data_IF_881031728090
#
_entry.id   IF_881031728090
#
_cell.length_a   1.000
_cell.length_b   1.000
_cell.length_c   1.000
_cell.angle_alpha   90.00
_cell.angle_beta   90.00
_cell.angle_gamma   90.00
#
_symmetry.space_group_name_H-M   'P 1'
#
loop_
_entity.id
_entity.type
_entity.pdbx_description
1 polymer ?
#
# COMPACT_ATOMS: atom_id res chain seq x y z
N UNK A 1 9.95 9.18 47.74
CA UNK A 1 9.53 9.71 46.70
C UNK A 1 8.60 10.57 46.66
N UNK A 2 8.60 11.92 45.92
CA UNK A 2 7.98 12.80 46.09
C UNK A 2 6.90 12.41 45.42
N UNK A 3 5.26 12.65 45.59
CA UNK A 3 4.43 12.05 44.68
C UNK A 3 3.73 13.50 44.29
N UNK A 4 4.46 13.50 42.75
CA UNK A 4 3.65 14.40 41.96
C UNK A 4 2.19 14.67 42.63
N UNK A 5 1.89 16.52 42.73
CA UNK A 5 0.45 16.57 43.14
C UNK A 5 -0.22 16.78 42.10
N UNK A 6 -1.71 16.97 42.09
CA UNK A 6 -2.32 16.47 41.18
C UNK A 6 -2.53 17.83 40.28
N UNK A 7 -2.73 18.86 40.78
CA UNK A 7 -1.93 19.99 40.03
C UNK A 7 -1.02 20.00 38.77
N UNK A 8 0.01 19.14 39.27
CA UNK A 8 1.02 19.14 38.13
C UNK A 8 1.12 18.16 36.77
N UNK A 9 0.18 17.15 37.38
CA UNK A 9 -0.16 16.24 36.36
C UNK A 9 -1.02 16.31 35.07
N UNK A 10 -2.17 17.53 36.28
CA UNK A 10 -2.98 18.36 35.21
C UNK A 10 -2.20 19.37 33.96
N UNK A 11 -1.54 19.83 34.61
CA UNK A 11 -0.63 20.84 33.70
C UNK A 11 0.50 20.05 32.93
N UNK A 12 0.79 18.78 33.32
CA UNK A 12 1.32 18.14 32.45
C UNK A 12 0.44 17.69 31.58
N UNK A 13 -0.53 17.08 31.60
CA UNK A 13 -1.84 16.33 30.97
C UNK A 13 -2.30 17.61 29.52
N UNK A 14 -2.91 18.78 30.03
CA UNK A 14 -2.60 20.08 29.31
C UNK A 14 -1.83 20.49 28.39
N UNK A 15 -0.39 20.23 29.03
CA UNK A 15 0.95 20.89 27.66
C UNK A 15 1.03 19.48 26.92
N UNK A 16 0.69 18.72 27.38
CA UNK A 16 0.60 16.86 26.29
C UNK A 16 -0.32 16.64 25.42
N UNK A 17 -1.40 17.40 25.40
CA UNK A 17 -2.97 17.74 24.78
C UNK A 17 -1.80 18.75 23.81
N UNK A 18 -1.42 20.02 24.02
CA UNK A 18 -1.97 21.07 23.16
C UNK A 18 -1.10 20.72 22.16
N UNK A 19 0.18 20.05 22.87
CA UNK A 19 1.33 19.33 21.73
C UNK A 19 0.34 18.46 20.82
N UNK A 20 0.03 17.20 20.99
CA UNK A 20 -0.96 16.24 20.67
C UNK A 20 -1.71 17.31 19.26
N UNK A 21 -1.88 17.99 19.57
CA UNK A 21 -3.12 18.78 18.59
C UNK A 21 -2.08 19.69 17.58
N UNK A 22 -1.49 19.87 18.38
CA UNK A 22 -0.28 20.77 17.56
C UNK A 22 0.24 20.04 16.25
N UNK A 23 0.98 18.20 16.93
CA UNK A 23 1.34 17.21 15.92
C UNK A 23 -0.06 17.03 15.15
N UNK A 24 -0.98 16.28 15.50
CA UNK A 24 -2.27 16.30 14.25
C UNK A 24 -2.17 17.21 13.50
N UNK A 25 -2.40 18.79 13.35
CA UNK A 25 -2.75 19.31 12.65
C UNK A 25 -1.11 19.56 11.95
N UNK A 26 0.49 19.28 11.82
CA UNK A 26 1.10 19.19 11.60
C UNK A 26 1.11 18.23 10.01
N UNK A 27 0.45 17.03 10.94
CA UNK A 27 0.71 15.51 9.91
C UNK A 27 -0.48 16.36 9.24
N UNK A 28 -1.24 16.68 9.43
CA UNK A 28 -2.89 16.78 7.96
C UNK A 28 -2.31 18.09 7.34
N UNK A 29 -1.62 18.95 7.39
CA UNK A 29 -1.06 19.75 6.77
C UNK A 29 -0.04 19.19 5.81
N UNK A 30 0.86 18.47 6.11
CA UNK A 30 2.17 17.45 5.50
C UNK A 30 1.35 16.23 4.01
N UNK A 31 0.62 15.82 4.54
CA UNK A 31 -0.53 14.93 4.21
C UNK A 31 -1.48 16.19 2.89
N UNK A 32 -1.70 16.95 3.16
CA UNK A 32 -2.61 17.78 2.12
C UNK A 32 -1.79 18.40 0.99
N UNK A 33 0.00 19.10 1.70
CA UNK A 33 0.96 19.08 0.60
C UNK A 33 1.32 18.05 -0.04
N UNK A 34 1.36 16.94 0.58
CA UNK A 34 1.50 15.79 -0.19
C UNK A 34 1.05 14.77 -1.45
N UNK A 35 -0.59 15.51 -1.32
CA UNK A 35 -1.56 15.03 -2.18
C UNK A 35 -2.04 15.88 -3.38
N UNK A 36 -1.59 17.44 -2.44
CA UNK A 36 -1.30 18.42 -3.79
C UNK A 36 -0.46 18.19 -4.89
N UNK A 37 1.35 17.83 -4.05
CA UNK A 37 1.88 17.50 -4.72
C UNK A 37 1.51 16.99 -5.90
N UNK A 38 1.05 15.26 -5.76
CA UNK A 38 0.60 14.51 -6.20
C UNK A 38 -0.24 14.97 -7.43
N UNK A 39 -1.57 15.64 -7.39
CA UNK A 39 -2.26 16.94 -8.24
C UNK A 39 -1.56 17.39 -9.29
N UNK A 40 -0.53 17.73 -9.24
CA UNK A 40 0.16 19.05 -9.87
C UNK A 40 1.09 18.00 -10.58
N UNK A 41 1.64 17.18 -9.82
CA UNK A 41 2.59 16.30 -10.95
C UNK A 41 1.58 15.15 -11.74
N UNK A 42 -0.18 15.29 -11.60
CA UNK A 42 -0.27 14.58 -13.17
C UNK A 42 -0.48 15.19 -14.31
N UNK A 43 0.06 14.59 -15.04
CA UNK A 43 0.44 14.93 -17.14
C UNK A 43 -0.69 15.78 -17.37
N UNK A 44 -1.89 15.20 -16.75
CA UNK A 44 -3.32 15.65 -17.30
C UNK A 44 -3.60 16.98 -16.68
N UNK A 45 -2.83 17.77 -15.90
CA UNK A 45 -2.55 19.55 -15.69
C UNK A 45 -1.85 20.27 -16.57
N UNK A 46 -0.74 19.55 -17.17
CA UNK A 46 0.04 20.16 -18.15
C UNK A 46 -0.30 20.90 -19.21
N UNK A 47 -2.00 19.66 -20.06
CA UNK A 47 -2.63 19.76 -20.87
C UNK A 47 -3.87 21.13 -20.99
N UNK A 48 -3.94 21.71 -21.86
CA UNK A 48 -4.70 23.13 -22.09
C UNK A 48 -6.17 21.96 -22.05
N UNK A 49 -7.24 22.92 -21.62
CA UNK A 49 -8.61 22.45 -21.95
C UNK A 49 -8.78 21.92 -23.09
N UNK A 50 -8.62 22.52 -24.36
CA UNK A 50 -9.14 22.19 -25.59
C UNK A 50 -8.18 20.67 -26.11
N UNK A 51 -6.69 20.50 -25.99
CA UNK A 51 -5.81 19.26 -25.79
C UNK A 51 -6.45 18.19 -25.00
N UNK A 52 -7.27 18.57 -23.80
CA UNK A 52 -7.84 17.66 -23.27
C UNK A 52 -9.18 17.12 -23.85
N UNK A 53 -9.81 18.23 -24.05
CA UNK A 53 -11.39 17.78 -25.03
C UNK A 53 -10.39 17.08 -26.50
N UNK A 54 -9.41 17.77 -27.24
CA UNK A 54 -9.22 17.06 -28.53
C UNK A 54 -9.03 15.75 -28.22
N UNK A 55 -8.18 15.27 -27.18
CA UNK A 55 -7.49 13.86 -27.02
C UNK A 55 -8.98 13.07 -26.40
N UNK A 56 -9.74 13.36 -25.84
CA UNK A 56 -11.24 12.78 -25.37
C UNK A 56 -11.59 12.55 -26.65
N UNK A 57 -11.57 13.09 -27.38
CA UNK A 57 -13.16 13.31 -28.42
C UNK A 57 -12.22 12.27 -29.35
N UNK A 58 -10.98 11.93 -29.81
CA UNK A 58 -10.24 11.03 -30.59
C UNK A 58 -10.70 10.06 -30.22
N UNK A 59 -10.10 9.36 -28.43
CA UNK A 59 -10.20 8.53 -27.75
C UNK A 59 -11.56 7.56 -27.98
N UNK A 60 -12.49 8.68 -27.86
CA UNK A 60 -14.13 8.25 -28.16
C UNK A 60 -14.31 7.71 -29.16
N UNK A 61 -13.39 8.26 -30.34
CA UNK A 61 -13.99 7.81 -31.82
C UNK A 61 -13.46 6.30 -32.22
N UNK A 62 -12.25 6.52 -31.32
CA UNK A 62 -11.13 5.21 -32.09
C UNK A 62 -11.70 3.88 -31.21
N UNK A 63 -12.51 4.36 -29.68
CA UNK A 63 -12.93 3.58 -29.14
C UNK A 63 -11.84 2.96 -27.73
N UNK A 64 -12.44 2.96 -26.56
CA UNK A 64 -11.63 2.53 -25.72
C UNK A 64 -10.64 1.51 -25.72
N UNK A 65 -10.85 0.48 -26.26
CA UNK A 65 -9.82 -0.47 -26.29
C UNK A 65 -8.42 -0.49 -27.22
N UNK A 66 -8.91 0.03 -28.28
CA UNK A 66 -7.92 0.64 -29.39
C UNK A 66 -7.66 2.11 -28.95
N UNK A 67 -7.89 3.12 -28.30
CA UNK A 67 -7.18 3.54 -27.86
C UNK A 67 -5.94 3.70 -26.53
N UNK A 68 -6.65 2.50 -25.54
CA UNK A 68 -5.56 1.92 -24.65
C UNK A 68 -4.44 1.08 -24.96
N UNK A 69 -4.62 0.77 -25.89
CA UNK A 69 -3.66 0.03 -26.41
C UNK A 69 -2.57 0.53 -27.15
N UNK A 70 -3.16 1.57 -27.96
CA UNK A 70 -1.59 2.56 -28.41
C UNK A 70 -1.24 3.29 -27.94
N UNK A 71 -2.22 3.85 -26.43
CA UNK A 71 -1.16 4.61 -25.21
C UNK A 71 -0.52 3.42 -24.51
N UNK A 72 -0.64 2.58 -24.59
CA UNK A 72 0.37 1.31 -23.70
C UNK A 72 1.45 0.82 -24.69
N UNK A 73 1.21 1.27 -25.77
CA UNK A 73 2.45 0.88 -26.95
C UNK A 73 3.16 2.26 -27.18
N UNK A 74 2.77 3.25 -26.64
CA UNK A 74 3.24 4.56 -26.43
C UNK A 74 4.44 4.92 -25.35
N UNK A 75 3.99 4.07 -24.09
CA UNK A 75 4.59 4.70 -23.08
C UNK A 75 5.80 3.82 -22.85
N UNK A 76 6.60 4.74 -22.46
CA UNK A 76 8.18 4.46 -22.03
C UNK A 76 8.11 3.89 -20.55
N UNK A 77 7.09 3.91 -20.20
CA UNK A 77 7.06 3.85 -18.38
C UNK A 77 5.99 2.65 -17.70
N UNK A 78 5.83 1.66 -18.36
CA UNK A 78 5.65 -0.12 -17.84
C UNK A 78 6.50 -0.56 -16.99
N UNK A 79 7.76 0.64 -16.52
CA UNK A 79 8.99 -0.12 -15.83
C UNK A 79 8.72 0.47 -14.26
N UNK A 80 7.30 1.72 -14.23
CA UNK A 80 7.71 2.50 -12.98
C UNK A 80 6.57 2.71 -12.36
N UNK A 81 5.27 1.49 -12.53
CA UNK A 81 4.50 1.45 -11.18
C UNK A 81 4.58 0.23 -10.89
N UNK A 82 5.91 0.18 -10.11
CA UNK A 82 5.83 -1.14 -9.15
C UNK A 82 4.84 -1.06 -8.16
N UNK A 83 4.57 -2.16 -8.38
CA UNK A 83 3.51 -2.33 -6.81
C UNK A 83 4.30 -1.57 -5.45
N UNK A 84 3.49 -1.28 -5.16
CA UNK A 84 3.70 -0.65 -3.33
C UNK A 84 4.57 -2.28 -2.97
N UNK A 85 5.35 -2.43 -2.87
CA UNK A 85 5.59 -3.98 -2.19
C UNK A 85 5.78 -2.87 -0.57
N UNK A 86 4.35 -2.84 0.18
CA UNK A 86 4.94 -2.78 1.61
C UNK A 86 6.30 -3.69 1.96
N UNK A 87 7.46 -3.60 2.17
CA UNK A 87 8.34 -3.76 3.06
C UNK A 87 7.89 -3.46 4.68
N UNK A 88 7.27 -4.24 4.98
CA UNK A 88 7.29 -4.53 6.41
C UNK A 88 8.81 -5.27 6.19
N UNK A 89 9.30 -4.80 7.57
CA UNK A 89 10.72 -5.71 8.19
C UNK A 89 9.76 -6.99 8.54
N UNK A 90 9.90 -7.89 8.68
CA UNK A 90 9.97 -9.27 8.59
C UNK A 90 10.65 -9.46 10.15
N UNK A 91 10.71 -8.97 10.92
CA UNK A 91 11.68 -9.32 12.26
C UNK A 91 11.65 -11.05 12.39
N UNK A 92 11.98 -11.60 11.50
CA UNK A 92 11.80 -13.03 11.65
C UNK A 92 12.68 -13.48 13.51
N UNK A 93 11.95 -12.92 14.40
CA UNK A 93 12.42 -13.61 15.96
C UNK A 93 12.43 -15.14 15.88
N UNK A 94 13.24 -15.95 15.52
CA UNK A 94 13.61 -17.59 15.43
C UNK A 94 13.36 -17.62 16.41
N UNK A 95 12.18 -18.61 16.90
CA UNK A 95 12.24 -19.46 18.15
C UNK A 95 12.05 -20.67 17.59
N UNK A 96 13.27 -21.43 17.73
CA UNK A 96 13.20 -22.66 17.79
C UNK A 96 12.03 -23.74 18.28
N UNK A 97 11.02 -24.36 17.54
CA UNK A 97 10.86 -25.62 18.11
C UNK A 97 10.28 -26.61 17.24
N UNK A 98 10.82 -27.54 17.46
CA UNK A 98 11.16 -29.27 17.27
C UNK A 98 10.82 -29.70 15.46
N UNK A 99 12.54 -30.27 15.22
CA UNK A 99 11.76 -31.62 14.55
C UNK A 99 10.97 -32.32 14.70
N UNK A 100 10.45 -32.65 13.40
CA UNK A 100 9.17 -34.30 13.70
C UNK A 100 10.42 -35.32 13.27
N UNK A 101 9.69 -36.28 14.32
CA UNK A 101 10.88 -37.79 13.96
C UNK A 101 10.12 -38.39 13.65
N UNK A 102 10.68 -39.10 12.19
CA UNK A 102 10.59 -39.78 10.87
C UNK A 102 9.20 -40.60 11.16
N UNK A 103 8.73 -41.56 9.82
CA UNK A 103 8.04 -42.29 9.53
C UNK A 103 8.50 -43.69 10.05
N UNK A 104 7.64 -44.22 10.46
CA UNK A 104 8.30 -45.94 9.96
C UNK A 104 7.06 -46.62 9.43
N UNK A 105 7.67 -47.16 8.62
CA UNK A 105 7.32 -48.11 7.57
C UNK A 105 7.13 -49.34 7.88
N UNK A 106 6.19 -49.91 7.72
CA UNK A 106 5.88 -51.26 7.29
C UNK A 106 4.21 -51.90 7.45
N UNK A 107 4.29 -52.77 6.93
CA UNK A 107 2.82 -54.25 7.10
C UNK A 107 1.76 -52.96 6.69
N UNK A 108 0.86 -53.76 6.34
CA UNK A 108 0.66 -55.10 5.19
C UNK A 108 -0.51 -54.90 3.98
N UNK A 109 -0.15 -55.31 2.69
CA UNK A 109 -0.84 -56.19 1.99
C UNK A 109 -1.59 -55.80 1.05
N UNK A 110 -1.96 -56.81 -0.14
CA UNK A 110 -2.54 -56.73 -1.35
C UNK A 110 -4.34 -56.65 -1.07
N UNK A 111 -5.00 -56.21 -1.78
CA UNK A 111 -6.38 -56.96 -2.26
C UNK A 111 -7.11 -56.43 -4.29
N UNK A 112 -6.12 -56.94 -5.06
CA UNK A 112 -6.86 -56.26 -6.12
C UNK A 112 -8.22 -57.70 -6.13
N UNK A 113 -9.02 -56.30 -7.32
CA UNK A 113 -9.97 -56.77 -7.12
C UNK A 113 -11.28 -55.56 -8.38
N UNK A 114 -10.90 -55.92 -9.98
CA UNK A 114 -11.32 -55.68 -11.16
C UNK A 114 -13.00 -56.79 -10.86
N UNK A 115 -13.57 -55.74 -11.02
CA UNK A 115 -14.80 -56.48 -11.92
C UNK A 115 -16.33 -55.70 -12.12
N UNK A 116 -16.05 -55.33 -13.47
CA UNK A 116 -18.04 -55.16 -13.70
C UNK A 116 -18.58 -54.03 -13.35
#
# INVERSE_FOLDING_TARGET
MPKMNDRERLAKLMTDQQRLSQETQAVRRSLRAQYGALAADMEVETLTEREFRDLINEAIRVGGPAAIAALKALSPTAAKTGPAQEQRPRQEHGVAVRRRPATPQGAASPGDGTGL
#
